data_IF_347490085713
#
_entry.id   IF_347490085713
#
_cell.length_a   1.000
_cell.length_b   1.000
_cell.length_c   1.000
_cell.angle_alpha   90.00
_cell.angle_beta   90.00
_cell.angle_gamma   90.00
#
_symmetry.space_group_name_H-M   'P 1'
#
loop_
_entity.id
_entity.type
_entity.pdbx_description
1 polymer ?
#
# COMPACT_ATOMS: atom_id res chain seq x y z
N UNK A 1 -12.83 10.34 15.59
CA UNK A 1 -12.59 9.34 14.70
C UNK A 1 -13.87 8.69 14.82
N UNK A 2 -14.23 8.05 13.90
CA UNK A 2 -15.59 7.04 13.72
C UNK A 2 -14.72 5.57 13.85
N UNK A 3 -15.57 4.93 14.57
CA UNK A 3 -15.70 3.64 14.59
C UNK A 3 -16.51 2.37 14.25
N UNK A 4 -15.86 1.90 12.69
CA UNK A 4 -17.00 1.40 11.97
C UNK A 4 -16.85 -0.26 12.73
N UNK A 5 -18.35 -0.68 13.25
CA UNK A 5 -18.56 -1.59 14.07
C UNK A 5 -18.80 -2.92 13.37
N UNK A 6 -19.19 -3.20 12.18
CA UNK A 6 -19.49 -3.97 11.09
C UNK A 6 -19.07 -4.07 9.39
N UNK A 7 -18.88 -4.86 8.74
CA UNK A 7 -17.94 -4.53 7.06
C UNK A 7 -19.44 -4.03 5.70
N UNK A 8 -20.19 -3.91 6.46
CA UNK A 8 -21.67 -4.04 6.00
C UNK A 8 -21.62 -1.97 5.57
N UNK A 9 -21.40 -1.52 6.49
CA UNK A 9 -20.78 -0.19 6.77
C UNK A 9 -19.48 0.06 6.47
N UNK A 10 -18.20 -1.08 6.46
CA UNK A 10 -17.80 -0.02 5.67
C UNK A 10 -17.78 -0.33 4.10
N UNK A 11 -18.60 -1.40 3.23
CA UNK A 11 -18.62 -1.56 2.29
C UNK A 11 -19.39 -0.11 1.34
N UNK A 12 -20.28 0.25 2.18
CA UNK A 12 -21.49 0.89 2.13
C UNK A 12 -20.31 1.94 2.07
N UNK A 13 -19.61 2.67 2.91
CA UNK A 13 -18.70 3.76 3.14
C UNK A 13 -17.25 3.82 2.23
N UNK A 14 -17.19 2.35 2.09
CA UNK A 14 -16.10 2.33 0.35
C UNK A 14 -16.55 2.92 -0.80
N UNK A 15 -17.88 2.10 -1.12
CA UNK A 15 -18.56 2.69 -2.48
C UNK A 15 -19.22 4.35 -2.14
N UNK A 16 -19.21 4.86 -1.31
CA UNK A 16 -19.59 6.33 -1.34
C UNK A 16 -18.25 6.99 -1.42
N UNK A 17 -16.89 6.45 -1.27
CA UNK A 17 -15.57 7.00 -1.69
C UNK A 17 -16.00 6.77 -3.43
N UNK A 18 -15.39 7.94 -4.60
CA UNK A 18 -15.37 7.67 -5.73
C UNK A 18 -14.22 6.86 -5.84
N UNK A 19 -13.28 6.87 -4.82
CA UNK A 19 -11.55 5.90 -5.17
C UNK A 19 -10.89 5.87 -3.73
N UNK A 20 -10.61 4.74 -3.11
CA UNK A 20 -9.84 4.24 -2.67
C UNK A 20 -8.85 3.40 -2.57
N UNK A 21 -7.70 3.42 -2.01
CA UNK A 21 -6.50 2.31 -2.08
C UNK A 21 -6.48 1.76 -1.02
N UNK A 22 -6.09 0.48 -1.18
CA UNK A 22 -6.10 -0.69 -0.26
C UNK A 22 -4.85 -1.93 -0.26
N UNK A 23 -4.53 -1.90 0.41
CA UNK A 23 -3.25 -3.22 0.65
C UNK A 23 -3.32 -3.78 1.72
N UNK A 24 -3.30 -5.41 1.66
CA UNK A 24 -3.44 -6.58 2.83
C UNK A 24 -1.82 -6.74 3.16
N UNK A 25 -1.83 -6.22 4.68
CA UNK A 25 -0.41 -6.94 4.85
C UNK A 25 -0.60 -7.62 6.39
N UNK A 26 0.38 -8.19 6.39
CA UNK A 26 0.74 -9.23 7.81
C UNK A 26 0.18 -8.70 9.13
N UNK A 27 -0.13 -8.89 10.29
CA UNK A 27 -0.20 -7.78 11.41
C UNK A 27 1.51 -8.29 11.88
N UNK A 28 1.61 -6.92 12.22
CA UNK A 28 2.56 -6.79 12.64
C UNK A 28 4.09 -6.15 11.54
N UNK A 29 3.62 -6.10 10.37
CA UNK A 29 4.45 -5.71 9.55
C UNK A 29 3.88 -4.38 9.29
N UNK A 30 4.99 -3.50 8.82
CA UNK A 30 4.81 -2.28 8.52
C UNK A 30 3.80 -1.92 7.20
N UNK A 31 2.86 -1.44 6.56
CA UNK A 31 2.00 -1.03 5.72
C UNK A 31 2.58 -0.91 3.96
N UNK A 32 3.85 0.13 4.84
CA UNK A 32 4.64 0.81 3.08
C UNK A 32 6.08 0.19 3.27
N UNK A 33 6.44 -0.23 4.39
CA UNK A 33 8.15 -0.70 4.60
C UNK A 33 8.26 -2.08 5.04
N UNK A 34 9.62 -2.59 4.76
CA UNK A 34 9.95 -3.76 5.00
C UNK A 34 11.28 -3.80 5.79
N UNK A 35 11.22 -4.56 7.00
CA UNK A 35 12.25 -4.48 7.97
C UNK A 35 13.08 -5.59 7.91
N UNK A 36 12.85 -6.37 7.20
CA UNK A 36 13.92 -7.55 6.83
C UNK A 36 13.58 -7.74 5.18
N UNK A 37 14.78 -8.61 4.87
CA UNK A 37 14.97 -8.66 3.32
C UNK A 37 14.34 -10.30 2.86
N UNK A 38 13.16 -10.83 3.79
CA UNK A 38 12.46 -11.87 3.56
C UNK A 38 11.78 -12.10 2.08
N UNK A 39 11.51 -10.21 1.72
CA UNK A 39 10.30 -10.22 0.79
C UNK A 39 11.05 -9.96 -0.48
N UNK A 40 12.45 -9.58 -0.25
CA UNK A 40 13.40 -9.57 -1.26
C UNK A 40 14.14 -8.47 -0.66
N UNK A 41 15.50 -7.72 -1.47
CA UNK A 41 16.08 -6.87 -0.75
C UNK A 41 16.03 -5.49 -0.77
N UNK A 42 16.52 -4.93 0.48
CA UNK A 42 15.71 -3.50 0.87
C UNK A 42 16.68 -2.53 1.04
N UNK A 43 16.33 -1.24 0.64
CA UNK A 43 17.28 -0.10 0.81
C UNK A 43 16.63 1.02 1.63
N UNK A 44 17.01 1.23 2.89
CA UNK A 44 16.50 2.19 4.13
C UNK A 44 14.63 1.85 4.40
N UNK A 45 14.79 0.61 4.25
CA UNK A 45 13.14 -0.22 4.39
C UNK A 45 12.22 0.03 3.18
N UNK A 46 12.92 0.29 2.19
CA UNK A 46 11.92 -0.12 0.87
C UNK A 46 13.02 -1.01 -0.17
N UNK A 47 11.79 -1.34 -0.85
CA UNK A 47 12.22 -2.86 -1.34
C UNK A 47 12.52 -2.40 -2.81
N UNK A 48 13.66 -3.16 -2.96
CA UNK A 48 14.14 -2.65 -4.53
C UNK A 48 13.70 -3.03 -5.77
N UNK A 49 12.58 -3.86 -5.50
CA UNK A 49 11.52 -4.08 -7.14
C UNK A 49 10.48 -3.03 -6.89
N UNK A 50 10.05 -2.81 -6.12
CA UNK A 50 9.23 -1.11 -5.98
C UNK A 50 9.41 -0.22 -6.63
N UNK A 51 10.56 -0.05 -6.73
CA UNK A 51 11.10 1.59 -7.09
C UNK A 51 12.78 1.76 -7.81
N UNK A 52 12.03 2.21 -8.78
CA UNK A 52 13.57 2.73 -9.33
C UNK A 52 15.04 3.37 -8.92
N UNK A 53 15.44 2.59 -8.35
CA UNK A 53 16.63 3.23 -7.27
C UNK A 53 17.87 3.40 -8.45
N UNK A 54 18.37 4.80 -7.99
CA UNK A 54 19.90 4.94 -9.09
C UNK A 54 20.68 4.02 -8.53
N UNK A 55 22.01 3.96 -9.26
CA UNK A 55 23.34 2.83 -9.17
C UNK A 55 23.78 3.72 -7.47
N UNK A 56 23.75 3.87 -7.23
CA UNK A 56 24.02 4.25 -5.94
C UNK A 56 22.88 4.38 -4.74
N UNK A 57 22.04 3.57 -5.20
CA UNK A 57 20.86 3.58 -4.21
C UNK A 57 20.89 4.05 -2.70
N UNK A 58 21.21 5.27 -3.23
CA UNK A 58 20.70 6.28 -2.46
C UNK A 58 19.49 7.82 -2.89
N UNK A 59 19.09 7.27 -4.60
CA UNK A 59 18.09 8.22 -5.00
C UNK A 59 17.45 7.43 -5.62
N UNK A 60 15.85 7.54 -5.70
CA UNK A 60 14.81 7.09 -6.09
C UNK A 60 14.27 8.07 -7.27
N UNK A 61 14.00 7.51 -8.60
CA UNK A 61 14.48 8.05 -9.84
C UNK A 61 12.62 7.50 -9.89
N UNK A 62 12.24 8.84 -10.85
CA UNK A 62 10.63 8.77 -11.47
C UNK A 62 9.90 8.04 -11.93
N UNK A 63 9.22 6.95 -11.63
CA UNK A 63 8.34 6.08 -13.11
C UNK A 63 7.05 5.48 -12.27
N UNK A 64 6.93 5.40 -13.59
CA UNK A 64 4.70 5.68 -13.50
C UNK A 64 4.43 4.27 -13.42
N UNK A 65 5.65 2.87 -13.95
CA UNK A 65 5.20 1.62 -13.96
C UNK A 65 5.90 0.38 -12.67
N UNK A 66 6.16 1.69 -11.58
CA UNK A 66 7.30 1.06 -10.28
C UNK A 66 6.96 2.12 -9.29
N UNK A 67 6.09 1.07 -8.37
CA UNK A 67 5.62 1.60 -6.94
C UNK A 67 4.90 0.86 -5.59
N UNK A 68 4.91 1.17 -4.72
CA UNK A 68 4.02 -0.02 -4.07
C UNK A 68 2.64 -0.38 -4.53
N UNK A 69 2.31 -1.31 -4.36
CA UNK A 69 1.24 -1.97 -4.93
C UNK A 69 -0.24 -1.74 -3.91
N UNK A 70 -0.84 -1.53 -4.60
CA UNK A 70 -2.25 -1.14 -3.87
C UNK A 70 -3.75 -1.61 -5.09
N UNK A 71 -4.44 -1.92 -4.56
CA UNK A 71 -5.88 -2.07 -4.80
C UNK A 71 -6.90 -1.02 -4.70
N UNK A 72 -7.21 -0.77 -5.93
CA UNK A 72 -8.84 0.34 -5.71
C UNK A 72 -10.14 -0.47 -6.15
N UNK A 73 -10.08 -1.54 -6.19
CA UNK A 73 -11.29 -2.29 -6.48
C UNK A 73 -11.30 -3.31 -5.30
N UNK A 74 -12.76 -3.66 -5.45
CA UNK A 74 -13.12 -4.49 -4.05
C UNK A 74 -12.52 -6.28 -4.59
N UNK A 75 -13.16 -6.66 -5.97
CA UNK A 75 -12.47 -7.86 -6.15
C UNK A 75 -10.92 -8.14 -6.01
N UNK A 76 -10.52 -7.11 -6.83
CA UNK A 76 -8.62 -7.59 -6.70
C UNK A 76 -8.10 -7.47 -5.64
N UNK A 77 -8.52 -6.58 -4.60
CA UNK A 77 -8.07 -6.73 -2.97
C UNK A 77 -8.92 -7.68 -2.33
N UNK A 78 -10.03 -8.49 -2.26
CA UNK A 78 -10.19 -9.97 -2.03
C UNK A 78 -8.97 -10.79 -2.63
N UNK A 79 -8.71 -10.54 -3.59
CA UNK A 79 -7.73 -11.93 -4.11
C UNK A 79 -6.40 -11.94 -3.01
N UNK A 80 -6.21 -10.47 -3.28
CA UNK A 80 -4.81 -9.73 -3.02
C UNK A 80 -4.66 -10.41 -1.19
N UNK A 81 -5.56 -10.38 -0.51
CA UNK A 81 -5.63 -10.97 0.70
C UNK A 81 -5.90 -12.63 1.06
N UNK A 82 -6.55 -13.07 0.17
CA UNK A 82 -6.58 -14.59 -0.22
C UNK A 82 -5.29 -15.18 -0.23
N UNK A 83 -4.09 -14.47 -1.01
CA UNK A 83 -3.34 -14.95 -1.67
C UNK A 83 -2.04 -14.33 -0.90
N UNK A 84 -2.01 -13.22 0.46
CA UNK A 84 -1.35 -12.93 1.02
C UNK A 84 -1.71 -14.00 2.51
N UNK A 85 -2.85 -13.87 3.19
CA UNK A 85 -3.18 -15.05 4.12
C UNK A 85 -2.16 -16.54 3.44
N UNK A 86 -2.65 -16.85 2.32
CA UNK A 86 -1.81 -18.51 2.52
C UNK A 86 -0.44 -18.18 2.74
N UNK A 87 0.31 -17.04 2.32
CA UNK A 87 1.44 -16.92 2.55
C UNK A 87 1.89 -16.57 4.11
N UNK A 88 0.94 -16.03 4.77
CA UNK A 88 1.18 -15.60 6.11
C UNK A 88 1.20 -16.77 7.19
N UNK A 89 1.07 -18.01 6.74
CA UNK A 89 1.72 -19.07 7.56
C UNK A 89 0.70 -19.25 8.97
N UNK A 90 -0.67 -18.25 8.91
CA UNK A 90 -1.66 -18.80 10.17
C UNK A 90 -1.60 -17.05 10.86
N UNK A 91 -0.34 -16.13 10.21
CA UNK A 91 -0.49 -15.04 10.77
C UNK A 91 -1.81 -13.90 10.56
N UNK A 92 -2.30 -13.53 11.38
CA UNK A 92 -3.53 -12.22 11.08
C UNK A 92 -3.15 -11.55 9.78
N UNK A 93 -3.87 -11.11 8.70
CA UNK A 93 -3.76 -10.00 7.54
C UNK A 93 -4.76 -9.11 8.03
N UNK A 94 -4.44 -7.73 7.73
CA UNK A 94 -4.80 -6.52 7.98
C UNK A 94 -4.86 -6.01 7.01
N UNK A 95 -6.22 -5.11 6.28
CA UNK A 95 -6.46 -4.45 5.21
C UNK A 95 -6.18 -3.04 5.47
N UNK A 96 -4.87 -2.29 5.49
CA UNK A 96 -4.72 -0.97 5.04
C UNK A 96 -5.12 -0.26 4.21
N UNK A 97 -5.79 0.55 4.07
CA UNK A 97 -6.56 2.13 3.04
C UNK A 97 -6.31 3.42 3.28
N UNK A 98 -6.19 4.13 2.07
CA UNK A 98 -6.29 5.65 2.39
C UNK A 98 -7.41 5.85 1.52
N UNK A 99 -8.15 7.07 1.52
CA UNK A 99 -8.76 7.72 0.66
C UNK A 99 -7.63 8.82 -0.83
N UNK A 100 -8.03 9.06 -1.69
CA UNK A 100 -7.15 9.85 -2.48
C UNK A 100 -7.01 11.16 -2.47
N UNK A 101 -8.62 11.57 -1.66
CA UNK A 101 -8.33 13.48 -1.17
C UNK A 101 -7.27 13.61 0.25
N UNK A 102 -7.16 12.55 0.77
CA UNK A 102 -5.97 12.77 1.40
C UNK A 102 -5.08 12.85 1.13
N UNK A 103 -4.21 14.37 1.61
CA UNK A 103 -2.95 14.84 0.69
C UNK A 103 -1.79 13.96 0.62
N UNK A 104 -1.40 13.20 -0.22
CA UNK A 104 -0.45 12.48 -0.73
C UNK A 104 0.63 13.18 -0.38
N UNK A 105 2.08 12.83 0.30
CA UNK A 105 3.09 13.97 0.06
C UNK A 105 3.70 14.07 -1.24
N UNK A 106 4.21 15.38 -1.42
CA UNK A 106 4.24 15.83 -2.25
C UNK A 106 5.58 15.02 -3.24
N UNK A 107 5.26 14.90 -4.49
CA UNK A 107 6.06 14.08 -5.65
C UNK A 107 5.67 12.52 -4.78
N UNK A 108 4.48 12.23 -4.43
CA UNK A 108 3.63 10.67 -4.81
C UNK A 108 2.74 10.76 -5.53
N UNK A 109 2.26 9.85 -6.12
CA UNK A 109 0.98 9.87 -6.83
C UNK A 109 0.38 8.03 -6.75
N UNK A 110 -1.06 7.87 -6.74
CA UNK A 110 -1.42 6.53 -7.22
C UNK A 110 -1.23 6.73 -8.89
N UNK A 111 -0.74 5.73 -9.71
CA UNK A 111 -0.73 5.64 -10.87
C UNK A 111 -1.53 4.22 -11.41
N UNK A 112 -2.54 4.12 -11.92
CA UNK A 112 -3.23 3.08 -12.53
C UNK A 112 -2.03 2.02 -13.35
N UNK A 113 -1.76 0.67 -12.85
CA UNK A 113 -1.37 -0.20 -13.78
C UNK A 113 -1.60 -0.25 -15.12
N UNK A 114 -0.66 -0.12 -16.30
CA UNK A 114 -0.95 -0.32 -17.62
C UNK A 114 -1.76 -1.74 -18.08
N UNK A 115 -1.01 -2.52 -17.00
CA UNK A 115 -1.68 -4.27 -17.52
C UNK A 115 -2.96 -3.91 -16.80
N UNK A 116 -3.12 -3.71 -15.57
CA UNK A 116 -4.43 -4.28 -14.74
C UNK A 116 -4.98 -3.12 -13.87
N UNK A 117 -5.69 -2.64 -14.99
CA UNK A 117 -6.61 -1.70 -14.16
C UNK A 117 -7.56 -1.77 -13.15
N UNK A 118 -6.82 -2.67 -12.48
CA UNK A 118 -7.57 -2.62 -10.83
C UNK A 118 -6.38 -2.72 -9.79
N UNK A 119 -4.81 -2.64 -10.30
CA UNK A 119 -3.85 -2.53 -9.53
C UNK A 119 -3.65 -0.98 -9.85
N UNK A 120 -2.90 0.21 -8.36
CA UNK A 120 -2.50 1.01 -8.83
C UNK A 120 -1.04 0.66 -8.26
N UNK A 121 -0.12 1.67 -8.31
CA UNK A 121 1.08 2.03 -8.04
C UNK A 121 1.05 3.45 -7.26
N UNK A 122 1.80 3.73 -5.88
CA UNK A 122 2.20 4.33 -5.37
C UNK A 122 3.64 5.23 -6.02
N UNK A 123 3.49 5.56 -6.68
CA UNK A 123 4.64 5.98 -7.95
C UNK A 123 5.30 7.26 -6.70
N UNK A 124 6.75 7.47 -7.06
CA UNK A 124 7.20 8.44 -7.21
C UNK A 124 7.72 9.27 -8.11
N UNK A 125 7.42 10.39 -8.43
CA UNK A 125 6.86 11.30 -9.89
C UNK A 125 8.23 12.31 -9.67
N UNK A 126 8.62 12.52 -8.52
CA UNK A 126 10.00 13.39 -8.77
C UNK A 126 11.19 12.86 -8.21
N UNK A 127 12.26 13.11 -8.36
CA UNK A 127 13.27 12.21 -8.00
C UNK A 127 13.62 12.72 -6.58
N UNK A 128 13.85 11.81 -5.64
CA UNK A 128 14.10 12.34 -3.84
C UNK A 128 15.08 10.86 -3.50
N UNK A 129 15.48 11.49 -2.46
CA UNK A 129 16.69 10.69 -1.76
C UNK A 129 15.77 9.28 -1.16
N UNK A 130 16.43 8.08 -0.70
CA UNK A 130 15.70 7.03 -0.21
C UNK A 130 15.24 7.46 1.23
N UNK A 131 16.10 8.28 1.88
CA UNK A 131 15.47 9.02 3.32
C UNK A 131 13.96 9.57 3.09
N UNK A 132 14.38 10.70 1.70
CA UNK A 132 12.91 11.28 1.90
C UNK A 132 11.47 10.37 1.61
N UNK A 133 12.10 9.70 0.73
CA UNK A 133 10.76 8.13 0.24
C UNK A 133 10.71 8.02 1.77
N UNK A 134 11.28 6.94 2.54
CA UNK A 134 11.12 6.49 3.87
C UNK A 134 10.14 7.35 4.46
N UNK A 135 10.43 8.80 5.09
CA UNK A 135 10.09 9.44 5.84
C UNK A 135 8.78 9.54 5.23
N UNK A 136 8.23 9.67 3.83
CA UNK A 136 7.17 9.63 3.52
C UNK A 136 6.18 8.44 3.16
N UNK A 137 6.83 7.23 3.28
CA UNK A 137 6.08 6.06 3.19
C UNK A 137 5.45 5.95 4.85
N UNK A 138 6.55 6.23 5.45
CA UNK A 138 5.86 6.21 7.16
C UNK A 138 4.79 7.12 6.92
N UNK A 139 5.05 8.45 6.54
CA UNK A 139 3.94 9.62 6.69
C UNK A 139 2.30 9.08 6.21
N UNK A 140 2.72 8.75 5.41
CA UNK A 140 1.52 7.71 4.29
C UNK A 140 0.50 6.24 5.20
N UNK A 141 1.87 5.61 5.67
CA UNK A 141 0.95 4.93 6.55
C UNK A 141 0.58 5.44 8.22
N UNK A 142 0.90 6.57 8.56
CA UNK A 142 -0.01 7.10 9.85
C UNK A 142 -1.05 7.57 9.31
N UNK A 143 -1.65 7.88 7.85
CA UNK A 143 -2.66 8.41 7.64
C UNK A 143 -3.76 7.13 7.07
N UNK A 144 -3.30 5.74 7.39
CA UNK A 144 -3.67 4.47 6.80
C UNK A 144 -4.78 4.31 7.77
N UNK A 145 -6.42 4.29 7.20
CA UNK A 145 -7.04 3.21 8.30
C UNK A 145 -6.82 1.99 8.25
N UNK A 146 -7.06 0.98 8.85
CA UNK A 146 -6.66 -0.25 8.99
C UNK A 146 -7.89 -1.47 9.81
N UNK A 147 -8.23 -2.33 9.10
CA UNK A 147 -9.11 -2.92 8.77
C UNK A 147 -8.69 -3.96 9.44
N UNK A 148 -8.73 -4.38 10.72
CA UNK A 148 -8.08 -5.99 11.46
C UNK A 148 -8.94 -6.97 11.47
N UNK A 149 -8.20 -8.05 11.24
CA UNK A 149 -9.42 -9.14 10.64
C UNK A 149 -9.84 -9.05 10.15
N UNK A 150 -9.71 -8.61 8.72
CA UNK A 150 -10.56 -9.26 7.51
C UNK A 150 -11.73 -10.12 7.19
N UNK A 151 -11.48 -11.21 7.76
CA UNK A 151 -11.39 -12.94 7.05
C UNK A 151 -13.27 -13.16 7.64
N UNK A 152 -13.54 -12.64 8.59
CA UNK A 152 -15.02 -12.50 8.89
C UNK A 152 -15.89 -11.69 8.18
N UNK A 153 -15.31 -11.01 7.19
CA UNK A 153 -15.78 -9.85 6.44
C UNK A 153 -15.49 -9.54 5.10
N UNK A 154 -14.48 -9.90 4.29
CA UNK A 154 -14.16 -10.34 2.98
C UNK A 154 -14.86 -11.77 2.03
#
# INVERSE_FOLDING_TARGET
MEQFRIIQDIREYIKSYDAFFARPTQRGEHPTLYMDDKQGKTYNNIREKDYLFSQCKQWVIPHSQMGLSFSAHWQHLKDQYKLKKKHAKGSPVDVFWVIEKCDLPEGLEFIADERDKQHYFLTVTRKMTTAQLHQKLIWLADRMSVIREAQDAL
#
